data_IF_831322932481
#
_entry.id   IF_831322932481
#
_cell.length_a   1.000
_cell.length_b   1.000
_cell.length_c   1.000
_cell.angle_alpha   90.00
_cell.angle_beta   90.00
_cell.angle_gamma   90.00
#
_symmetry.space_group_name_H-M   'P 1'
#
loop_
_entity.id
_entity.type
_entity.pdbx_description
1 polymer ?
#
# COMPACT_ATOMS: atom_id res chain seq x y z
N UNK A 1 -3.53 83.13 -13.36
CA UNK A 1 -3.99 81.71 -12.43
C UNK A 1 -3.09 81.54 -10.95
N UNK A 2 -3.74 81.89 -10.31
CA UNK A 2 -3.26 82.02 -8.39
C UNK A 2 -2.71 80.50 -8.08
N UNK A 3 -1.32 80.95 -7.75
CA UNK A 3 -0.37 80.15 -7.50
C UNK A 3 -1.11 78.54 -6.17
N UNK A 4 -2.01 79.32 -5.80
CA UNK A 4 -2.65 78.08 -4.98
C UNK A 4 -3.68 76.76 -5.68
N UNK A 5 -3.93 77.14 -6.92
CA UNK A 5 -4.38 76.61 -7.92
C UNK A 5 -3.61 75.63 -8.61
N UNK A 6 -2.15 76.00 -9.04
CA UNK A 6 -1.34 75.27 -9.37
C UNK A 6 -0.39 74.08 -8.83
N UNK A 7 -0.87 74.47 -7.30
CA UNK A 7 -0.37 73.27 -6.23
C UNK A 7 -1.38 72.66 -5.93
N UNK A 8 -2.61 72.50 -6.05
CA UNK A 8 -3.61 71.50 -6.33
C UNK A 8 -3.39 70.98 -7.39
N UNK A 9 -3.46 71.33 -8.62
CA UNK A 9 -3.33 70.87 -9.88
C UNK A 9 -2.18 69.68 -9.60
N UNK A 10 -0.88 70.33 -9.53
CA UNK A 10 0.00 69.44 -9.35
C UNK A 10 0.17 68.02 -8.06
N UNK A 11 -0.43 68.49 -6.70
CA UNK A 11 -0.51 67.50 -6.14
C UNK A 11 -1.63 66.51 -6.40
N UNK A 12 -2.65 67.35 -7.29
CA UNK A 12 -3.58 66.21 -8.01
C UNK A 12 -3.23 65.00 -9.15
N UNK A 13 -2.40 65.75 -9.64
CA UNK A 13 -1.82 64.73 -10.63
C UNK A 13 -0.45 63.95 -10.12
N UNK A 14 -0.06 63.99 -8.63
CA UNK A 14 1.01 63.49 -8.35
C UNK A 14 0.27 62.19 -7.61
N UNK A 15 -0.66 62.10 -7.20
CA UNK A 15 -1.65 61.34 -6.58
C UNK A 15 -1.98 60.22 -7.62
N UNK A 16 -2.22 60.21 -9.01
CA UNK A 16 -2.57 59.43 -9.99
C UNK A 16 -2.17 58.78 -10.54
N UNK A 17 -0.35 58.94 -10.20
CA UNK A 17 0.56 57.45 -9.92
C UNK A 17 0.73 56.64 -9.15
N UNK A 18 -0.49 56.25 -8.65
CA UNK A 18 -0.48 54.66 -7.53
C UNK A 18 0.19 54.39 -9.08
N UNK A 19 1.56 53.51 -8.81
CA UNK A 19 1.42 52.44 -10.02
C UNK A 19 0.33 51.06 -9.61
N UNK A 20 -0.04 50.97 -10.47
CA UNK A 20 -0.96 49.58 -10.48
C UNK A 20 0.15 48.70 -10.15
N UNK A 21 0.24 48.73 -8.78
CA UNK A 21 0.95 46.91 -8.67
C UNK A 21 -0.03 46.03 -8.86
N UNK A 22 0.03 45.37 -10.35
CA UNK A 22 -0.66 44.71 -10.89
C UNK A 22 -0.16 43.35 -9.23
N UNK A 23 -1.23 42.83 -8.72
CA UNK A 23 -0.31 41.99 -7.91
C UNK A 23 -0.35 40.67 -8.41
N UNK A 24 0.72 40.36 -9.33
CA UNK A 24 0.68 39.25 -10.01
C UNK A 24 -0.20 38.30 -10.50
N UNK A 25 -0.38 38.70 -11.46
CA UNK A 25 -0.58 37.23 -12.58
C UNK A 25 0.32 36.74 -13.07
N UNK A 26 1.25 36.78 -12.10
CA UNK A 26 1.97 35.08 -12.23
C UNK A 26 0.73 34.08 -12.17
N UNK A 27 0.45 33.83 -12.84
CA UNK A 27 -0.29 32.70 -13.19
C UNK A 27 0.26 31.16 -12.66
N UNK A 28 0.09 30.91 -11.62
CA UNK A 28 1.72 29.78 -11.10
C UNK A 28 1.96 28.68 -12.32
N UNK A 29 2.75 28.55 -12.55
CA UNK A 29 3.15 28.14 -13.85
C UNK A 29 3.01 26.25 -13.17
N UNK A 30 1.76 25.77 -12.90
CA UNK A 30 1.38 24.64 -12.35
C UNK A 30 1.74 24.00 -13.42
N UNK A 31 1.67 24.16 -15.07
CA UNK A 31 2.30 23.73 -15.93
C UNK A 31 3.68 23.26 -15.75
N UNK A 32 4.68 23.74 -15.16
CA UNK A 32 6.31 23.36 -14.82
C UNK A 32 5.80 22.57 -13.79
N UNK A 33 5.13 22.82 -12.89
CA UNK A 33 4.86 21.88 -11.06
C UNK A 33 4.36 20.55 -11.29
N UNK A 34 3.45 20.78 -12.50
CA UNK A 34 3.01 19.32 -12.75
C UNK A 34 3.84 18.63 -13.21
N UNK A 35 4.79 18.86 -13.47
CA UNK A 35 6.62 18.04 -13.71
C UNK A 35 6.12 16.80 -13.05
N UNK A 36 6.74 17.88 -11.58
CA UNK A 36 7.11 17.78 -10.39
C UNK A 36 5.81 16.44 -9.82
N UNK A 37 4.93 17.00 -10.07
CA UNK A 37 3.87 15.75 -9.27
C UNK A 37 4.18 14.50 -9.26
N UNK A 38 3.94 13.55 -8.07
CA UNK A 38 4.51 12.32 -8.01
C UNK A 38 4.15 11.69 -9.02
N UNK A 39 3.03 11.57 -9.62
CA UNK A 39 2.17 10.39 -10.51
C UNK A 39 3.39 11.20 -12.09
N UNK A 40 4.34 12.23 -11.92
CA UNK A 40 4.97 12.36 -13.08
C UNK A 40 6.38 11.91 -12.68
N UNK A 41 6.52 12.42 -11.89
CA UNK A 41 7.81 12.22 -10.82
C UNK A 41 8.28 10.54 -10.84
N UNK A 42 7.33 9.77 -10.53
CA UNK A 42 7.26 8.22 -10.69
C UNK A 42 7.31 7.26 -12.12
N UNK A 43 7.45 8.54 -13.33
CA UNK A 43 7.91 8.45 -14.57
C UNK A 43 9.11 8.91 -15.26
N UNK A 44 9.70 9.29 -14.30
CA UNK A 44 11.30 9.63 -14.24
C UNK A 44 12.11 9.14 -13.11
N UNK A 45 11.56 8.45 -12.10
CA UNK A 45 12.62 7.78 -11.08
C UNK A 45 12.31 6.27 -11.34
N UNK A 46 13.08 5.65 -11.74
CA UNK A 46 13.21 4.51 -11.97
C UNK A 46 13.68 3.66 -10.27
N UNK A 47 13.66 2.19 -10.19
CA UNK A 47 13.74 1.97 -8.83
C UNK A 47 15.18 2.38 -8.41
N UNK A 48 14.78 3.40 -7.15
CA UNK A 48 16.14 3.73 -6.61
C UNK A 48 16.53 2.82 -5.19
N UNK A 49 15.40 2.03 -4.68
CA UNK A 49 15.79 0.96 -3.59
C UNK A 49 15.37 -0.32 -4.11
N UNK A 50 15.36 -1.14 -3.20
CA UNK A 50 15.44 -2.51 -3.43
C UNK A 50 14.87 -3.43 -2.43
N UNK A 51 13.74 -3.56 -2.64
CA UNK A 51 12.62 -4.89 -1.94
C UNK A 51 12.73 -6.00 -2.66
N UNK A 52 13.91 -6.74 -1.40
CA UNK A 52 13.66 -8.38 -1.83
C UNK A 52 12.73 -9.37 -1.37
N UNK A 53 12.36 -10.03 -2.06
CA UNK A 53 11.10 -10.97 -1.57
C UNK A 53 11.56 -12.58 -1.52
N UNK A 54 12.31 -12.82 -0.36
CA UNK A 54 12.56 -14.13 0.03
C UNK A 54 12.28 -15.45 -0.38
N UNK A 55 12.83 -16.75 -1.22
CA UNK A 55 11.99 -18.11 -1.33
C UNK A 55 12.23 -18.59 0.13
N UNK A 56 10.86 -18.87 0.27
CA UNK A 56 10.39 -19.65 1.74
C UNK A 56 11.33 -20.71 2.56
N UNK A 57 12.28 -21.45 1.92
CA UNK A 57 12.92 -22.22 2.44
C UNK A 57 14.72 -21.86 1.73
N UNK A 58 14.80 -21.06 1.00
CA UNK A 58 16.33 -20.78 1.16
C UNK A 58 16.44 -19.26 1.10
N UNK A 59 17.77 -18.99 1.03
CA UNK A 59 18.11 -17.42 1.01
C UNK A 59 18.39 -16.68 -0.19
N UNK A 60 17.40 -17.42 -1.03
CA UNK A 60 17.45 -17.09 -2.49
C UNK A 60 16.09 -15.61 -2.54
N UNK A 61 16.31 -14.98 -3.15
CA UNK A 61 15.31 -13.45 -3.21
C UNK A 61 15.19 -13.11 -4.56
N UNK A 62 14.49 -12.67 -5.15
CA UNK A 62 13.96 -12.02 -5.76
C UNK A 62 13.19 -10.48 -5.93
N UNK A 63 13.33 -9.52 -6.90
CA UNK A 63 13.39 -8.21 -6.58
C UNK A 63 12.65 -7.78 -8.39
N UNK A 64 11.84 -6.63 -8.09
CA UNK A 64 11.66 -5.59 -9.22
C UNK A 64 12.50 -4.96 -9.41
N UNK A 65 12.78 -4.55 -10.58
CA UNK A 65 13.79 -3.30 -10.68
C UNK A 65 13.58 -2.62 -11.77
N UNK A 66 12.53 -1.50 -11.60
CA UNK A 66 12.38 -0.52 -13.32
C UNK A 66 13.17 0.63 -13.73
N UNK A 67 13.45 -0.12 -14.76
CA UNK A 67 14.27 1.17 -15.83
C UNK A 67 14.02 2.08 -16.76
N UNK A 68 14.41 2.50 -17.75
CA UNK A 68 13.68 3.56 -18.85
C UNK A 68 13.56 2.34 -20.09
N UNK A 69 14.37 1.21 -19.73
CA UNK A 69 13.56 -0.06 -20.61
C UNK A 69 12.63 -0.52 -20.06
N UNK A 70 11.72 -0.67 -19.51
CA UNK A 70 11.01 -1.08 -18.40
C UNK A 70 10.73 -1.78 -17.06
N UNK A 71 10.30 -2.98 -16.87
CA UNK A 71 10.37 -3.55 -15.32
C UNK A 71 11.47 -4.61 -15.76
N UNK A 72 12.65 -4.67 -14.98
CA UNK A 72 12.77 -6.07 -15.09
C UNK A 72 12.85 -7.08 -13.67
N UNK A 73 12.82 -8.25 -13.86
CA UNK A 73 12.43 -9.24 -12.10
C UNK A 73 13.87 -10.03 -12.09
N UNK A 74 14.53 -9.91 -11.08
CA UNK A 74 15.93 -10.62 -10.69
C UNK A 74 15.59 -11.75 -10.25
N UNK A 75 16.22 -12.88 -10.54
CA UNK A 75 16.47 -13.99 -9.26
C UNK A 75 17.80 -13.91 -8.96
N UNK A 76 18.07 -13.43 -7.52
CA UNK A 76 19.78 -13.51 -6.80
C UNK A 76 19.71 -15.12 -5.93
N UNK A 77 20.64 -16.09 -5.68
CA UNK A 77 21.18 -16.07 -5.47
C UNK A 77 22.47 -16.20 -4.41
N UNK A 78 22.63 -15.73 -3.47
CA UNK A 78 23.91 -15.55 -2.62
C UNK A 78 24.78 -17.03 -2.04
N UNK A 79 24.45 -18.06 -2.07
CA UNK A 79 25.46 -18.78 -1.87
C UNK A 79 25.86 -19.36 -3.17
N UNK A 80 25.80 -19.13 -4.69
CA UNK A 80 26.33 -19.37 -5.81
C UNK A 80 26.73 -17.89 -6.36
N UNK A 81 26.44 -16.72 -5.43
CA UNK A 81 27.16 -15.44 -5.73
C UNK A 81 26.47 -15.18 -7.65
N UNK A 82 25.03 -15.61 -7.70
CA UNK A 82 24.61 -15.75 -9.15
C UNK A 82 23.27 -14.65 -8.83
N UNK A 83 23.27 -13.89 -10.08
CA UNK A 83 22.23 -12.73 -10.32
C UNK A 83 21.70 -13.18 -11.92
N UNK A 84 20.48 -13.62 -12.26
CA UNK A 84 19.74 -13.54 -13.38
C UNK A 84 18.72 -13.06 -13.50
N UNK A 85 18.02 -12.70 -14.83
CA UNK A 85 16.36 -12.89 -14.91
C UNK A 85 15.87 -13.65 -14.34
N UNK A 86 15.06 -13.35 -13.56
CA UNK A 86 13.54 -14.27 -13.24
C UNK A 86 12.96 -15.16 -14.37
N UNK A 87 12.38 -14.11 -15.49
CA UNK A 87 12.05 -14.64 -16.92
C UNK A 87 12.85 -13.41 -18.26
N UNK A 88 12.97 -14.22 -18.77
CA UNK A 88 12.91 -13.11 -20.18
C UNK A 88 11.16 -12.46 -20.61
N UNK A 89 11.64 -11.11 -20.85
CA UNK A 89 10.04 -10.28 -21.23
C UNK A 89 9.53 -10.71 -22.38
N UNK A 90 10.21 -10.86 -23.23
CA UNK A 90 10.07 -10.81 -24.79
C UNK A 90 9.42 -12.34 -24.96
N UNK A 91 10.02 -12.83 -24.51
CA UNK A 91 9.57 -14.73 -24.36
C UNK A 91 8.50 -14.71 -23.67
N UNK A 92 8.18 -14.08 -22.59
CA UNK A 92 7.11 -14.18 -21.51
C UNK A 92 5.93 -13.33 -22.15
N UNK A 93 5.82 -12.08 -22.72
CA UNK A 93 5.10 -11.29 -23.89
C UNK A 93 4.55 -11.93 -24.67
N UNK A 94 5.72 -12.86 -25.50
CA UNK A 94 5.35 -13.47 -26.62
C UNK A 94 3.78 -15.18 -26.37
N UNK A 95 4.52 -15.61 -25.32
CA UNK A 95 3.45 -16.30 -24.93
C UNK A 95 2.43 -16.13 -23.97
N UNK A 96 2.32 -15.04 -23.57
CA UNK A 96 0.97 -14.33 -22.81
C UNK A 96 -0.27 -13.76 -24.10
N UNK A 97 0.60 -13.32 -25.17
CA UNK A 97 -0.36 -12.93 -26.55
C UNK A 97 -0.88 -13.76 -26.78
N UNK A 98 0.24 -15.28 -27.41
CA UNK A 98 -0.43 -16.60 -28.00
C UNK A 98 -1.32 -17.08 -27.12
N UNK A 99 -1.56 -17.11 -25.64
CA UNK A 99 -2.62 -17.77 -24.76
C UNK A 99 -3.80 -16.96 -25.15
N UNK A 100 -3.33 -15.40 -24.59
CA UNK A 100 -4.65 -14.77 -24.71
C UNK A 100 -5.43 -13.91 -25.81
N UNK A 101 -4.17 -14.23 -27.11
CA UNK A 101 -4.86 -13.54 -28.25
C UNK A 101 -5.05 -12.26 -28.24
N UNK A 102 -4.30 -11.84 -27.24
CA UNK A 102 -4.16 -9.89 -27.03
C UNK A 102 -2.71 -10.04 -27.31
N UNK A 103 -2.08 -8.51 -28.03
CA UNK A 103 -0.90 -8.41 -28.51
C UNK A 103 -0.19 -7.54 -27.03
N UNK A 104 0.97 -8.36 -26.26
CA UNK A 104 1.63 -7.98 -24.60
C UNK A 104 3.27 -7.60 -25.69
N UNK A 105 3.67 -6.54 -24.82
CA UNK A 105 5.64 -5.84 -25.38
C UNK A 105 6.26 -6.49 -24.09
N UNK A 106 7.12 -7.11 -24.22
CA UNK A 106 8.27 -7.14 -22.67
C UNK A 106 8.47 -5.68 -22.37
N UNK A 107 8.53 -4.86 -22.87
CA UNK A 107 8.97 -3.58 -22.59
C UNK A 107 7.54 -2.89 -21.62
N UNK A 108 6.58 -3.21 -21.97
CA UNK A 108 5.42 -2.49 -21.07
C UNK A 108 4.54 -3.75 -20.89
N UNK A 109 5.48 -4.71 -20.39
CA UNK A 109 4.62 -5.92 -19.83
C UNK A 109 3.72 -5.31 -18.47
N UNK A 110 1.70 -5.32 -18.05
CA UNK A 110 1.67 -5.18 -17.03
C UNK A 110 1.54 -6.08 -15.83
N UNK A 111 2.47 -6.84 -15.55
CA UNK A 111 2.02 -7.94 -14.56
C UNK A 111 2.16 -7.15 -12.80
N UNK A 112 1.19 -7.68 -12.42
CA UNK A 112 0.73 -7.13 -11.25
C UNK A 112 0.35 -8.35 -10.56
N UNK A 113 0.58 -8.43 -8.83
CA UNK A 113 0.68 -9.47 -8.27
C UNK A 113 1.70 -10.56 -8.30
N UNK A 114 2.84 -10.30 -8.43
CA UNK A 114 3.75 -11.33 -8.98
C UNK A 114 4.10 -11.98 -7.19
N UNK A 115 3.94 -13.43 -7.16
CA UNK A 115 3.76 -13.81 -6.14
C UNK A 115 4.51 -15.58 -6.06
N UNK A 116 5.89 -16.02 -5.11
CA UNK A 116 6.41 -17.37 -5.46
C UNK A 116 5.00 -18.01 -4.26
N UNK A 117 4.76 -19.40 -4.88
CA UNK A 117 4.05 -20.09 -4.12
C UNK A 117 5.02 -20.89 -3.25
N UNK A 118 4.71 -21.70 -2.63
CA UNK A 118 5.32 -22.37 -1.08
C UNK A 118 6.36 -23.57 -1.61
N UNK A 119 6.47 -23.64 -2.92
CA UNK A 119 7.07 -25.29 -3.88
C UNK A 119 8.21 -24.20 -3.76
N UNK A 120 8.59 -23.00 -3.56
CA UNK A 120 9.88 -22.17 -4.13
C UNK A 120 10.42 -22.23 -5.37
N UNK A 121 9.33 -22.41 -6.56
CA UNK A 121 9.30 -22.84 -7.90
C UNK A 121 8.51 -22.44 -9.14
N UNK A 122 7.29 -21.81 -8.15
CA UNK A 122 6.54 -21.54 -9.27
C UNK A 122 5.54 -20.23 -8.94
N UNK A 123 5.94 -19.32 -9.93
CA UNK A 123 5.41 -17.60 -9.76
C UNK A 123 3.76 -17.66 -10.17
N UNK A 124 2.98 -16.63 -9.52
CA UNK A 124 1.91 -16.52 -9.84
C UNK A 124 1.28 -15.46 -10.07
N UNK A 125 0.69 -14.59 -10.93
CA UNK A 125 0.84 -13.30 -11.43
C UNK A 125 -0.38 -13.10 -12.20
N UNK A 126 -0.75 -11.85 -12.11
CA UNK A 126 -2.02 -11.53 -12.90
C UNK A 126 -1.29 -10.47 -14.18
N UNK A 127 -2.13 -10.23 -15.33
CA UNK A 127 -1.81 -9.55 -16.46
C UNK A 127 -3.32 -8.68 -16.74
N UNK A 128 -3.18 -7.19 -16.68
CA UNK A 128 -4.80 -6.36 -17.06
C UNK A 128 -4.37 -6.21 -18.77
N UNK A 129 -5.33 -6.73 -19.40
CA UNK A 129 -5.82 -7.10 -20.82
C UNK A 129 -6.85 -5.98 -21.16
N UNK A 130 -7.29 -5.64 -22.33
CA UNK A 130 -8.46 -5.05 -22.76
C UNK A 130 -9.27 -5.94 -22.27
N UNK A 131 -9.81 -7.03 -22.47
CA UNK A 131 -11.09 -7.85 -22.02
C UNK A 131 -11.45 -7.91 -20.60
N UNK A 132 -10.04 -7.84 -19.66
CA UNK A 132 -10.09 -7.89 -18.07
C UNK A 132 -8.76 -8.37 -17.95
N UNK A 133 -8.90 -8.96 -16.62
CA UNK A 133 -7.33 -9.64 -16.07
C UNK A 133 -7.38 -11.06 -16.54
N UNK A 134 -5.94 -11.77 -17.10
CA UNK A 134 -5.26 -12.75 -16.96
C UNK A 134 -4.65 -13.41 -15.71
N UNK A 135 -4.64 -14.28 -15.34
CA UNK A 135 -4.30 -14.81 -14.29
C UNK A 135 -3.02 -16.41 -14.87
N UNK A 136 -1.83 -16.40 -14.12
CA UNK A 136 -0.89 -17.12 -15.06
C UNK A 136 -0.28 -17.79 -13.79
N UNK A 137 0.42 -18.89 -13.94
CA UNK A 137 1.33 -19.57 -13.72
C UNK A 137 2.41 -19.71 -14.06
N UNK A 138 3.84 -19.47 -13.47
CA UNK A 138 5.04 -19.72 -14.74
C UNK A 138 5.96 -20.13 -13.18
N UNK A 139 6.46 -22.00 -14.15
CA UNK A 139 7.61 -22.27 -13.69
C UNK A 139 8.97 -22.09 -14.36
N UNK A 140 9.70 -21.40 -13.36
CA UNK A 140 10.90 -20.73 -13.39
C UNK A 140 12.00 -21.50 -14.02
N UNK A 141 12.03 -23.25 -13.31
CA UNK A 141 13.21 -23.63 -14.01
C UNK A 141 12.85 -23.79 -15.64
N UNK A 142 11.72 -24.14 -15.84
CA UNK A 142 11.33 -24.76 -17.15
C UNK A 142 10.92 -24.01 -18.41
N UNK A 143 10.77 -22.64 -17.71
CA UNK A 143 10.40 -21.19 -18.48
C UNK A 143 8.88 -21.58 -19.11
N UNK A 144 8.08 -22.35 -18.21
CA UNK A 144 7.08 -22.75 -18.65
C UNK A 144 5.80 -22.13 -18.00
N UNK A 145 4.85 -21.42 -18.76
CA UNK A 145 3.47 -20.28 -18.59
C UNK A 145 2.47 -21.83 -18.44
N UNK A 146 1.40 -21.00 -17.92
CA UNK A 146 0.17 -21.79 -18.13
C UNK A 146 -0.59 -21.33 -17.61
N UNK A 147 -1.89 -20.21 -18.10
CA UNK A 147 -3.41 -19.82 -17.52
C UNK A 147 -4.02 -20.64 -16.57
N UNK A 148 -3.68 -19.67 -15.81
CA UNK A 148 -4.87 -20.42 -14.66
C UNK A 148 -5.99 -19.24 -13.91
N UNK A 149 -6.95 -20.02 -13.60
CA UNK A 149 -8.26 -18.69 -12.74
C UNK A 149 -7.32 -18.40 -11.60
N UNK A 150 -8.57 -17.11 -11.35
CA UNK A 150 -8.48 -16.36 -10.33
C UNK A 150 -8.41 -17.28 -9.31
N UNK A 151 -9.39 -18.12 -8.91
CA UNK A 151 -8.88 -18.65 -7.73
C UNK A 151 -7.83 -19.79 -7.50
N UNK A 152 -7.09 -20.12 -8.26
CA UNK A 152 -6.10 -20.82 -8.29
C UNK A 152 -4.56 -19.87 -7.73
N UNK A 153 -4.58 -18.31 -7.74
CA UNK A 153 -3.89 -17.46 -6.93
C UNK A 153 -4.20 -17.38 -5.57
N UNK A 154 -3.03 -18.06 -4.90
CA UNK A 154 -3.42 -17.98 -3.31
C UNK A 154 -3.53 -16.38 -3.05
N UNK A 155 -4.76 -16.18 -2.42
CA UNK A 155 -5.69 -15.10 -1.49
C UNK A 155 -4.83 -14.55 -0.40
N UNK A 156 -4.29 -12.75 -0.82
CA UNK A 156 -3.34 -11.86 -0.30
C UNK A 156 -3.88 -12.29 1.00
N UNK A 157 -4.01 -12.94 2.03
CA UNK A 157 -4.45 -12.71 3.38
C UNK A 157 -3.18 -11.69 4.32
N UNK A 158 -3.96 -10.44 4.68
CA UNK A 158 -2.85 -9.82 5.31
C UNK A 158 -3.82 -9.41 6.66
N UNK A 159 -4.69 -10.18 7.55
CA UNK A 159 -4.67 -10.11 8.84
C UNK A 159 -3.97 -11.47 9.38
N UNK A 160 -3.31 -12.22 9.27
CA UNK A 160 -2.32 -12.95 9.83
C UNK A 160 -0.99 -12.65 10.06
N UNK A 161 -0.37 -12.97 11.41
CA UNK A 161 0.52 -13.52 11.14
C UNK A 161 0.74 -14.85 11.93
N UNK A 162 1.88 -15.47 10.96
CA UNK A 162 1.67 -16.55 10.64
C UNK A 162 2.79 -16.55 11.69
N UNK A 163 3.40 -17.59 12.39
CA UNK A 163 4.46 -18.20 13.34
C UNK A 163 5.73 -18.99 12.39
N UNK A 164 6.96 -18.57 12.58
CA UNK A 164 7.54 -19.22 11.71
C UNK A 164 7.73 -21.05 12.23
N UNK A 165 6.89 -21.79 12.28
CA UNK A 165 6.66 -23.01 13.04
C UNK A 165 5.48 -23.42 12.02
N UNK A 166 4.77 -22.46 11.53
CA UNK A 166 3.57 -22.75 11.29
C UNK A 166 2.23 -23.55 11.73
N UNK A 167 2.45 -23.46 12.86
CA UNK A 167 1.43 -23.81 14.37
C UNK A 167 0.39 -22.99 14.54
N UNK A 168 0.86 -21.41 14.81
CA UNK A 168 -0.16 -20.51 15.40
C UNK A 168 -0.58 -19.57 13.78
N UNK A 169 -1.39 -18.92 14.22
CA UNK A 169 -1.77 -17.40 13.49
C UNK A 169 -1.99 -16.57 14.88
N UNK A 170 -1.61 -15.36 15.05
CA UNK A 170 -2.37 -14.27 15.87
C UNK A 170 -2.62 -13.35 14.57
N UNK A 171 -3.96 -12.60 15.43
CA UNK A 171 -4.95 -11.46 14.71
C UNK A 171 -5.44 -10.78 16.11
N UNK A 172 -5.91 -9.66 15.27
CA UNK A 172 -7.02 -9.06 15.97
C UNK A 172 -8.38 -9.04 15.25
N UNK A 173 -9.08 -8.92 16.40
CA UNK A 173 -10.49 -9.23 16.54
C UNK A 173 -11.44 -8.07 17.36
N UNK A 174 -12.36 -6.89 17.47
CA UNK A 174 -13.24 -5.96 17.99
C UNK A 174 -11.97 -5.94 19.50
N UNK A 175 -11.01 -4.90 18.76
CA UNK A 175 -10.07 -5.08 19.56
C UNK A 175 -9.17 -5.28 20.46
N UNK A 176 -9.71 -6.77 20.25
CA UNK A 176 -8.24 -7.53 20.77
C UNK A 176 -7.68 -8.74 20.33
N UNK A 177 -6.99 -9.22 20.70
CA UNK A 177 -5.64 -10.28 20.36
C UNK A 177 -6.29 -11.78 20.11
N UNK A 178 -6.39 -12.42 19.60
CA UNK A 178 -6.77 -13.75 19.01
C UNK A 178 -5.61 -14.80 18.37
N UNK A 179 -5.53 -15.77 18.56
CA UNK A 179 -4.83 -16.88 18.24
C UNK A 179 -5.83 -18.13 17.68
N UNK A 180 -5.36 -18.64 16.04
CA UNK A 180 -5.88 -19.59 16.24
C UNK A 180 -4.84 -20.66 15.77
N UNK A 181 -5.00 -21.78 15.35
CA UNK A 181 -4.11 -23.14 14.50
C UNK A 181 -3.82 -23.19 13.56
N UNK A 182 -2.98 -23.33 12.41
CA UNK A 182 -2.79 -23.03 11.54
C UNK A 182 -3.79 -23.74 10.73
N UNK A 183 -3.86 -24.88 10.70
CA UNK A 183 -5.24 -26.21 10.30
C UNK A 183 -6.48 -24.87 9.93
N UNK A 184 -6.75 -24.27 11.24
CA UNK A 184 -7.76 -23.58 11.50
C UNK A 184 -7.47 -22.08 10.29
N UNK A 185 -6.33 -21.91 10.76
CA UNK A 185 -6.01 -20.46 9.44
C UNK A 185 -6.26 -21.04 8.05
N UNK A 186 -6.27 -21.91 7.68
CA UNK A 186 -6.06 -22.60 6.35
C UNK A 186 -8.01 -23.11 6.13
N UNK A 187 -8.62 -23.32 6.78
CA UNK A 187 -9.88 -23.46 7.01
C UNK A 187 -10.65 -21.64 6.12
N UNK A 188 -10.00 -20.91 7.88
CA UNK A 188 -10.29 -19.43 7.41
C UNK A 188 -9.81 -18.79 5.85
N UNK A 189 -9.14 -19.21 5.30
CA UNK A 189 -8.45 -18.95 3.98
C UNK A 189 -9.40 -19.16 2.74
N UNK A 190 -10.37 -20.40 3.40
CA UNK A 190 -11.17 -20.86 2.22
C UNK A 190 -12.85 -20.27 2.19
N UNK A 191 -12.98 -20.84 3.66
CA UNK A 191 -14.38 -19.96 4.29
C UNK A 191 -13.98 -19.09 5.35
N UNK A 192 -13.93 -17.80 5.43
CA UNK A 192 -13.93 -16.89 6.27
C UNK A 192 -15.14 -16.90 7.32
N UNK A 193 -16.12 -17.58 7.03
CA UNK A 193 -17.12 -18.08 8.06
C UNK A 193 -17.68 -19.30 8.28
N UNK A 194 -16.55 -20.07 8.49
CA UNK A 194 -16.48 -21.37 8.75
C UNK A 194 -16.72 -21.72 10.10
N UNK A 195 -17.84 -22.20 10.60
CA UNK A 195 -18.46 -22.11 11.90
C UNK A 195 -17.31 -23.81 12.81
N UNK A 196 -16.43 -23.90 11.75
CA UNK A 196 -15.62 -25.22 12.69
C UNK A 196 -13.98 -24.58 13.05
N UNK A 197 -14.17 -23.68 12.59
CA UNK A 197 -12.59 -22.61 12.83
C UNK A 197 -12.95 -22.36 14.68
N UNK A 198 -11.52 -22.58 15.12
CA UNK A 198 -11.80 -22.27 16.76
C UNK A 198 -10.38 -21.28 17.08
N UNK A 199 -10.98 -19.48 17.34
CA UNK A 199 -10.56 -18.78 17.84
C UNK A 199 -10.50 -18.34 18.95
N UNK A 200 -9.20 -18.30 19.79
CA UNK A 200 -8.75 -18.23 21.29
C UNK A 200 -8.67 -16.81 21.92
N UNK A 201 -9.35 -16.18 22.10
CA UNK A 201 -8.75 -14.68 22.36
C UNK A 201 -7.99 -14.59 23.81
N UNK A 202 -7.32 -14.00 23.53
CA UNK A 202 -5.82 -14.02 24.58
C UNK A 202 -5.66 -12.41 25.48
N UNK A 203 -6.82 -11.52 24.88
CA UNK A 203 -6.97 -10.13 25.63
C UNK A 203 -8.60 -10.01 25.41
N UNK A 204 -8.90 -9.36 26.48
CA UNK A 204 -10.63 -9.31 26.44
C UNK A 204 -10.79 -7.78 26.90
N UNK A 205 -9.94 -6.98 27.26
CA UNK A 205 -10.00 -5.84 27.41
C UNK A 205 -9.98 -4.58 26.60
N UNK A 206 -10.26 -5.22 25.07
CA UNK A 206 -10.34 -3.99 24.14
C UNK A 206 -11.26 -3.33 24.06
N UNK A 207 -11.60 -2.15 23.95
CA UNK A 207 -12.30 -0.96 23.78
C UNK A 207 -11.84 -0.22 23.16
N UNK A 208 -13.11 1.06 23.03
CA UNK A 208 -12.81 2.17 21.86
C UNK A 208 -11.31 2.97 22.18
N UNK A 209 -10.65 3.17 21.41
CA UNK A 209 -9.60 3.71 21.55
C UNK A 209 -8.34 3.26 22.02
N UNK A 210 -8.43 1.79 22.65
CA UNK A 210 -7.70 1.06 23.27
C UNK A 210 -8.15 -0.70 22.75
N UNK A 211 -6.73 -0.97 21.98
CA UNK A 211 -6.74 -2.15 21.58
C UNK A 211 -5.46 -2.58 20.79
N UNK A 212 -6.08 -3.75 20.21
CA UNK A 212 -4.86 -4.35 18.89
C UNK A 212 -5.70 -3.97 17.58
N UNK A 213 -5.10 -4.16 16.46
CA UNK A 213 -5.18 -4.02 14.83
C UNK A 213 -6.24 -2.45 14.87
N UNK A 214 -5.51 -1.63 15.40
CA UNK A 214 -6.12 -0.49 14.82
C UNK A 214 -4.97 0.07 13.83
N UNK A 215 -5.91 0.64 13.04
CA UNK A 215 -4.75 1.26 12.11
C UNK A 215 -4.22 2.33 12.28
N UNK A 216 -2.80 2.80 12.03
CA UNK A 216 -2.18 4.07 12.14
C UNK A 216 -2.50 5.05 11.91
N UNK A 217 -3.42 5.17 10.94
CA UNK A 217 -3.93 6.41 10.24
C UNK A 217 -5.29 6.46 11.26
N UNK A 218 -5.63 8.28 10.93
CA UNK A 218 -5.85 8.60 11.88
C UNK A 218 -7.77 8.11 11.49
N UNK A 219 -8.34 6.98 12.21
CA UNK A 219 -9.43 6.56 11.28
C UNK A 219 -10.26 6.40 12.51
N UNK A 220 -11.80 6.79 12.41
CA UNK A 220 -12.88 6.80 13.91
C UNK A 220 -12.57 4.99 14.16
N UNK A 221 -11.95 4.89 14.91
CA UNK A 221 -12.34 3.77 15.67
C UNK A 221 -13.60 3.11 15.99
N UNK A 222 -14.81 3.46 15.96
CA UNK A 222 -16.32 3.31 15.74
C UNK A 222 -16.45 2.02 14.97
N UNK A 223 -15.67 2.04 14.01
CA UNK A 223 -15.89 0.53 12.71
C UNK A 223 -14.91 -0.53 12.95
N UNK A 224 -13.86 -0.63 13.73
CA UNK A 224 -13.32 -1.61 14.25
C UNK A 224 -13.79 -2.73 15.11
N UNK A 225 -14.96 -2.05 15.53
CA UNK A 225 -15.50 -3.77 16.21
C UNK A 225 -16.65 -4.14 14.95
N UNK A 226 -15.92 -4.82 13.83
CA UNK A 226 -17.09 -5.58 12.90
C UNK A 226 -16.70 -7.00 12.57
N UNK A 227 -16.60 -7.63 13.74
CA UNK A 227 -16.03 -9.07 13.83
C UNK A 227 -15.07 -9.48 12.82
N UNK A 228 -14.80 -8.63 12.40
CA UNK A 228 -13.30 -8.98 11.05
C UNK A 228 -12.05 -9.34 11.74
N UNK A 229 -11.57 -10.01 11.20
CA UNK A 229 -10.00 -10.32 11.79
C UNK A 229 -9.41 -9.32 10.69
N UNK A 230 -8.37 -8.75 11.80
CA UNK A 230 -7.24 -7.76 11.34
C UNK A 230 -5.75 -7.82 11.36
N UNK A 231 -5.02 -7.11 10.89
CA UNK A 231 -3.76 -7.16 11.31
C UNK A 231 -3.51 -6.75 12.90
N UNK A 232 -2.51 -7.20 13.25
CA UNK A 232 -2.02 -7.15 14.42
C UNK A 232 -0.22 -6.53 14.19
N UNK A 233 0.30 -5.05 14.51
CA UNK A 233 1.66 -5.05 14.34
C UNK A 233 2.66 -5.57 15.25
N UNK A 234 3.12 -6.20 14.87
CA UNK A 234 4.29 -7.65 15.52
C UNK A 234 4.86 -8.56 14.89
N UNK A 235 5.51 -8.94 16.00
CA UNK A 235 6.96 -9.62 15.54
C UNK A 235 6.44 -11.10 16.14
N UNK A 236 6.79 -12.73 15.05
CA UNK A 236 7.22 -13.69 16.02
C UNK A 236 8.99 -13.63 16.85
N UNK A 237 8.82 -14.51 17.36
CA UNK A 237 10.47 -14.74 17.81
C UNK A 237 10.81 -15.94 17.01
N UNK A 238 12.19 -16.14 16.45
CA UNK A 238 12.35 -16.83 15.85
C UNK A 238 12.12 -18.56 15.56
N UNK A 239 12.07 -19.16 16.90
CA UNK A 239 11.81 -20.07 17.52
C UNK A 239 9.61 -20.53 17.66
N UNK A 240 9.29 -19.23 17.34
CA UNK A 240 7.78 -19.17 17.05
C UNK A 240 7.03 -19.70 18.24
N UNK A 241 8.06 -19.28 19.54
CA UNK A 241 7.28 -19.30 20.76
C UNK A 241 6.53 -18.29 21.61
N UNK A 242 6.86 -17.08 21.11
CA UNK A 242 6.59 -15.62 21.68
C UNK A 242 6.02 -15.40 20.15
N UNK A 243 5.01 -14.09 20.94
CA UNK A 243 4.34 -13.00 19.70
C UNK A 243 5.10 -11.77 20.61
N UNK A 244 5.41 -10.53 20.08
CA UNK A 244 5.90 -9.05 20.28
C UNK A 244 4.53 -8.63 19.35
N UNK A 245 3.69 -7.74 20.74
CA UNK A 245 2.43 -7.06 19.71
C UNK A 245 2.10 -5.51 20.21
N UNK A 246 2.32 -4.80 19.35
CA UNK A 246 2.09 -3.39 20.12
C UNK A 246 0.38 -2.99 20.26
N UNK A 247 0.10 -2.68 21.33
CA UNK A 247 -1.13 -2.16 22.13
C UNK A 247 -1.11 -0.52 21.77
N UNK A 248 -2.40 -0.18 20.51
CA UNK A 248 -2.57 1.32 21.02
C UNK A 248 -3.25 1.80 21.89
N UNK A 249 -3.29 2.50 23.07
CA UNK A 249 -3.99 3.28 23.57
C UNK A 249 -3.92 5.04 23.21
N UNK A 250 -5.06 5.29 22.91
CA UNK A 250 -5.37 6.45 22.31
C UNK A 250 -6.53 6.96 23.24
N UNK A 251 -7.37 6.90 24.33
CA UNK A 251 -8.32 7.14 25.33
C UNK A 251 -8.33 8.25 25.72
N UNK A 252 -6.63 9.30 25.62
CA UNK A 252 -6.39 10.37 26.15
C UNK A 252 -6.38 11.34 25.32
N UNK A 253 -6.10 10.82 24.31
CA UNK A 253 -5.65 11.72 23.44
C UNK A 253 -7.36 12.56 23.00
N UNK A 254 -7.26 13.89 22.34
CA UNK A 254 -8.11 14.53 22.25
C UNK A 254 -8.47 14.28 20.78
N UNK A 255 -10.27 15.24 20.23
CA UNK A 255 -10.32 14.52 18.99
C UNK A 255 -10.39 16.10 18.25
N UNK A 256 -9.85 15.34 16.93
CA UNK A 256 -9.93 16.71 15.98
C UNK A 256 -10.71 16.73 15.14
N UNK A 257 -11.58 17.57 15.04
CA UNK A 257 -12.58 18.37 14.13
C UNK A 257 -12.29 18.66 12.57
N UNK A 258 -12.75 17.96 11.46
CA UNK A 258 -12.04 18.66 10.52
C UNK A 258 -13.68 18.28 9.27
N UNK A 259 -13.94 19.35 8.92
CA UNK A 259 -15.00 19.83 8.23
C UNK A 259 -14.52 19.14 6.22
N UNK A 260 -15.25 17.90 6.12
CA UNK A 260 -14.61 17.17 4.69
C UNK A 260 -15.71 18.33 3.39
N UNK A 261 -14.84 19.42 2.97
CA UNK A 261 -16.16 20.42 2.65
C UNK A 261 -16.13 19.55 0.44
N UNK A 262 -15.55 18.59 0.34
CA UNK A 262 -15.72 18.27 -0.79
C UNK A 262 -16.71 16.88 -0.78
N UNK A 263 -17.02 16.32 0.23
CA UNK A 263 -17.69 15.47 0.54
C UNK A 263 -19.46 16.05 -0.01
N UNK A 264 -19.65 14.58 -0.70
CA UNK A 264 -21.38 14.69 -1.57
C UNK A 264 -22.19 13.79 -0.57
N UNK A 265 -23.07 14.32 -1.16
CA UNK A 265 -24.63 15.84 -1.76
C UNK A 265 -24.08 16.91 -0.51
N UNK A 266 -23.25 16.89 0.46
CA UNK A 266 -22.76 17.90 1.77
C UNK A 266 -21.71 17.54 2.13
N UNK A 267 -21.10 18.73 2.95
CA UNK A 267 -19.67 18.91 3.52
C UNK A 267 -20.13 17.78 4.94
N UNK A 268 -19.55 16.90 5.26
CA UNK A 268 -19.31 15.92 6.29
C UNK A 268 -18.51 16.55 7.39
N UNK A 269 -18.51 16.02 8.92
CA UNK A 269 -17.74 16.68 10.11
C UNK A 269 -17.20 15.14 10.23
N UNK A 270 -15.67 15.07 9.71
CA UNK A 270 -15.27 13.94 10.30
C UNK A 270 -14.10 14.35 11.72
N UNK A 271 -14.27 13.23 12.67
CA UNK A 271 -13.58 12.97 13.98
C UNK A 271 -12.26 12.43 14.29
N UNK A 272 -11.65 12.68 14.50
CA UNK A 272 -10.13 11.42 14.61
C UNK A 272 -9.59 12.19 15.75
N UNK A 273 -8.82 11.04 16.33
CA UNK A 273 -7.44 11.24 17.55
C UNK A 273 -6.72 11.35 17.13
N UNK A 274 -5.94 13.30 17.64
CA UNK A 274 -5.26 14.02 16.95
C UNK A 274 -4.24 14.38 18.32
N UNK A 275 -3.32 14.26 18.27
CA UNK A 275 -2.20 15.10 19.38
C UNK A 275 -1.87 15.75 18.89
N UNK A 276 -2.17 17.42 19.70
CA UNK A 276 -1.91 19.42 19.41
C UNK A 276 -0.45 18.96 19.97
N UNK A 277 0.45 19.77 19.44
CA UNK A 277 2.18 20.58 20.15
C UNK A 277 1.54 20.80 21.44
N UNK A 278 1.80 20.14 22.39
CA UNK A 278 2.14 20.60 23.80
C UNK A 278 1.18 19.81 24.71
N UNK A 279 -0.01 18.81 24.34
CA UNK A 279 -0.86 17.82 24.91
C UNK A 279 0.23 16.66 25.25
N UNK A 280 -0.81 15.98 26.47
CA UNK A 280 -0.24 14.61 26.79
C UNK A 280 -0.38 14.00 25.82
N UNK A 281 0.74 13.57 25.11
CA UNK A 281 0.64 12.21 24.13
C UNK A 281 -0.02 10.89 25.05
N UNK A 282 -0.77 9.91 23.96
CA UNK A 282 -0.60 8.61 24.39
C UNK A 282 0.42 8.02 25.04
N UNK A 283 0.67 7.14 26.24
CA UNK A 283 1.85 6.42 26.43
C UNK A 283 2.30 5.53 25.55
#
# INVERSE_FOLDING_TARGET
>A
MNVKTLFYAVAFLSLSWVPFTYAQDVLPEYTQARRFAPSNAEQLLFSYTLTPNYFNNSDKFWYEYKTSEGTNWYLVDPNSRNKRLLFDRDELAAQISEIVREPFTGQQLPIGDLRLKEDDRTFTFSIKGTNGNYFFSYDYPSSRLTRITKDEIPAKIRWANISPDKKRVVFAKDLNLYVMSYEDYEKAVKDPEDKTISEIALTTDGEKDFGFGMPRTFLNTDTLCDHKRKYVMGNWSPDGRYFAATLSDQRVVQDLWVINSIAKPRPTLETYKYQMPGEAGSP
#
